data_IF_160585219079
#
_entry.id   IF_160585219079
#
_cell.length_a   1.000
_cell.length_b   1.000
_cell.length_c   1.000
_cell.angle_alpha   90.00
_cell.angle_beta   90.00
_cell.angle_gamma   90.00
#
_symmetry.space_group_name_H-M   'P 1'
#
loop_
_entity.id
_entity.type
_entity.pdbx_description
1 polymer ?
#
# COMPACT_ATOMS: atom_id res chain seq x y z
N UNK A 1 7.06 6.69 4.11
CA UNK A 1 6.34 6.51 5.38
C UNK A 1 6.50 7.40 6.27
N UNK A 2 7.58 6.51 7.06
CA UNK A 2 8.00 6.76 8.23
C UNK A 2 8.32 8.37 8.52
N UNK A 3 8.82 9.30 7.99
CA UNK A 3 8.82 10.28 8.27
C UNK A 3 7.53 11.34 8.40
N UNK A 4 6.46 10.66 7.24
CA UNK A 4 5.27 11.88 7.26
C UNK A 4 4.36 11.18 8.24
N UNK A 5 5.00 10.00 8.93
CA UNK A 5 4.11 9.72 10.21
C UNK A 5 4.51 10.30 11.33
N UNK A 6 5.15 10.74 11.11
CA UNK A 6 6.35 11.52 12.28
C UNK A 6 5.98 12.44 12.55
N UNK A 7 5.84 13.26 11.29
CA UNK A 7 5.18 14.73 10.78
C UNK A 7 3.86 15.15 11.50
N UNK A 8 3.08 14.31 11.61
CA UNK A 8 1.58 14.06 11.53
C UNK A 8 1.40 13.42 12.87
N UNK A 9 2.10 13.57 13.76
CA UNK A 9 2.19 12.48 14.95
C UNK A 9 1.08 11.43 15.09
N UNK A 10 1.26 10.27 14.06
CA UNK A 10 0.99 9.03 13.98
C UNK A 10 1.33 8.03 13.79
N UNK A 11 0.89 6.67 14.10
CA UNK A 11 1.34 5.59 13.89
C UNK A 11 2.08 5.21 12.50
N UNK A 12 2.89 4.01 12.45
CA UNK A 12 3.24 3.77 11.30
C UNK A 12 3.75 2.32 11.32
N UNK A 13 2.89 1.83 10.34
CA UNK A 13 2.93 0.07 10.26
C UNK A 13 3.55 0.19 8.68
N UNK A 14 4.95 -0.56 8.31
CA UNK A 14 5.23 -0.85 7.05
C UNK A 14 4.75 -2.28 6.62
N UNK A 15 4.85 -1.90 5.40
CA UNK A 15 4.72 -3.27 4.63
C UNK A 15 5.71 -3.75 3.77
N UNK A 16 5.98 -4.89 3.39
CA UNK A 16 7.47 -5.16 3.29
C UNK A 16 7.34 -6.29 2.38
N UNK A 17 8.28 -6.45 1.43
CA UNK A 17 8.79 -8.10 0.91
C UNK A 17 8.78 -8.41 1.63
N UNK A 18 8.64 -10.19 1.00
CA UNK A 18 8.44 -11.52 1.81
C UNK A 18 9.98 -11.37 2.82
N UNK A 19 10.07 -12.46 3.46
CA UNK A 19 11.61 -12.42 4.78
C UNK A 19 12.05 -11.57 5.56
N UNK A 20 11.55 -10.07 5.40
CA UNK A 20 11.96 -8.88 5.67
C UNK A 20 11.28 -8.12 6.89
N UNK A 21 10.45 -9.50 7.60
CA UNK A 21 9.57 -8.65 8.99
C UNK A 21 9.96 -10.11 9.55
N UNK A 22 10.15 -10.07 11.22
CA UNK A 22 10.41 -10.85 12.26
C UNK A 22 9.53 -11.51 12.70
N UNK A 23 8.16 -11.19 12.50
CA UNK A 23 7.30 -11.82 13.12
C UNK A 23 5.68 -12.21 12.76
N UNK A 24 4.64 -12.92 13.37
CA UNK A 24 3.91 -13.27 12.41
C UNK A 24 3.04 -12.36 11.28
N UNK A 25 3.19 -12.38 10.45
CA UNK A 25 2.52 -11.66 9.34
C UNK A 25 1.26 -12.37 8.51
N UNK A 26 0.63 -10.68 7.66
CA UNK A 26 -0.37 -11.72 6.74
C UNK A 26 0.72 -11.23 5.55
N UNK A 27 0.09 -12.10 4.19
CA UNK A 27 0.95 -11.79 2.74
C UNK A 27 0.02 -11.68 1.83
N UNK A 28 0.52 -11.39 0.66
CA UNK A 28 -0.26 -11.07 -0.45
C UNK A 28 0.65 -11.39 -1.32
N UNK A 29 0.14 -11.92 -2.58
CA UNK A 29 1.18 -12.28 -3.73
C UNK A 29 0.65 -11.24 -4.90
N UNK A 30 1.32 -11.09 -5.40
CA UNK A 30 0.98 -10.12 -6.73
C UNK A 30 2.21 -10.68 -7.74
N UNK A 31 1.47 -10.57 -9.12
CA UNK A 31 2.17 -10.57 -10.06
C UNK A 31 2.83 -9.75 -10.99
N UNK A 32 4.27 -9.99 -11.64
CA UNK A 32 5.10 -9.09 -11.98
C UNK A 32 4.91 -9.48 -13.59
N UNK A 33 5.91 -8.81 -14.17
CA UNK A 33 6.39 -9.54 -15.50
C UNK A 33 7.23 -10.36 -15.96
N UNK A 34 7.92 -10.64 -14.86
CA UNK A 34 8.84 -11.55 -15.10
C UNK A 34 8.91 -13.33 -13.96
N UNK A 35 7.58 -13.15 -12.82
CA UNK A 35 7.16 -13.46 -12.11
C UNK A 35 6.12 -13.20 -11.06
N UNK A 36 6.65 -13.60 -9.08
CA UNK A 36 5.69 -13.18 -8.97
C UNK A 36 6.72 -12.32 -7.75
N UNK A 37 5.54 -11.35 -7.07
CA UNK A 37 6.20 -10.95 -5.81
C UNK A 37 5.40 -11.00 -4.40
N UNK A 38 5.56 -11.35 -2.58
CA UNK A 38 4.76 -11.34 -2.25
C UNK A 38 4.88 -10.28 -1.26
N UNK A 39 4.37 -9.21 -0.91
CA UNK A 39 4.08 -8.60 0.52
C UNK A 39 3.69 -8.80 1.60
N UNK A 40 4.43 -8.21 2.63
CA UNK A 40 3.83 -9.06 4.30
C UNK A 40 3.58 -7.64 5.07
N UNK A 41 2.83 -8.11 6.16
CA UNK A 41 2.27 -6.90 6.91
C UNK A 41 2.22 -7.13 8.27
N UNK A 42 2.72 -7.07 9.35
CA UNK A 42 2.10 -7.81 10.74
C UNK A 42 0.55 -8.47 10.98
N UNK A 43 0.15 -9.38 11.59
CA UNK A 43 -0.97 -9.67 11.66
C UNK A 43 -1.99 -8.31 12.60
N UNK A 44 -1.04 -8.57 13.44
CA UNK A 44 -1.73 -7.83 14.51
C UNK A 44 -1.85 -5.91 14.74
N UNK A 45 -1.38 -5.54 13.11
CA UNK A 45 -1.04 -4.17 13.00
C UNK A 45 -1.68 -3.18 13.18
N UNK A 46 -3.31 -3.87 12.43
CA UNK A 46 -4.16 -2.67 12.51
C UNK A 46 -5.78 -3.57 12.82
N UNK A 47 -6.38 -2.68 13.79
CA UNK A 47 -7.36 -3.14 14.06
C UNK A 47 -8.72 -2.36 13.31
N UNK A 48 -9.82 -3.34 13.28
CA UNK A 48 -11.18 -2.81 12.23
C UNK A 48 -11.75 -1.72 13.11
N UNK A 49 -12.09 -0.79 11.91
CA UNK A 49 -12.35 0.73 11.78
C UNK A 49 -11.50 1.46 11.73
N UNK A 50 -9.69 1.45 11.88
CA UNK A 50 -8.95 2.20 11.81
C UNK A 50 -9.12 2.79 10.70
N UNK A 51 -8.65 4.56 10.65
CA UNK A 51 -8.30 5.57 9.50
C UNK A 51 -6.74 4.88 8.92
N UNK A 52 -7.00 4.54 7.73
CA UNK A 52 -5.08 4.22 7.29
C UNK A 52 -5.35 5.39 6.02
N UNK A 53 -4.17 5.68 5.86
CA UNK A 53 -3.35 6.37 4.32
C UNK A 53 -2.66 5.64 4.05
N UNK A 54 -2.23 4.98 3.17
CA UNK A 54 -1.34 4.59 2.35
C UNK A 54 -0.31 5.06 1.47
N UNK A 55 0.68 5.09 2.09
CA UNK A 55 2.15 5.86 1.19
C UNK A 55 2.83 4.79 0.62
N UNK A 56 3.32 5.37 -0.92
CA UNK A 56 4.29 4.63 -1.37
C UNK A 56 5.18 5.66 -1.96
N UNK A 57 5.78 5.50 -2.43
CA UNK A 57 7.34 6.39 -3.78
C UNK A 57 6.76 6.72 -5.07
N UNK A 58 6.63 5.90 -5.89
CA UNK A 58 6.03 5.48 -7.02
C UNK A 58 4.94 4.69 -7.29
N UNK A 59 4.19 4.91 -8.02
CA UNK A 59 2.92 4.51 -8.60
C UNK A 59 3.63 4.05 -10.73
N UNK A 60 3.23 3.29 -10.32
CA UNK A 60 3.96 2.85 -11.67
C UNK A 60 2.76 1.84 -12.55
N UNK A 61 3.08 0.71 -12.24
CA UNK A 61 2.18 -0.26 -12.36
C UNK A 61 0.39 -0.58 -12.08
N UNK A 62 1.09 -0.15 -10.60
CA UNK A 62 0.13 -0.77 -9.49
C UNK A 62 -0.32 -2.01 -8.77
N UNK A 63 0.98 -3.02 -9.28
CA UNK A 63 0.64 -4.09 -8.54
C UNK A 63 1.29 -4.15 -7.39
N UNK A 64 1.64 -3.54 -6.86
CA UNK A 64 2.08 -2.82 -5.42
C UNK A 64 1.03 -2.64 -4.15
N UNK A 65 0.48 -1.76 -4.76
CA UNK A 65 -0.72 -1.07 -4.59
C UNK A 65 -1.50 -1.72 -4.29
N UNK A 66 -2.39 -2.38 -5.23
CA UNK A 66 -3.01 -3.24 -5.54
C UNK A 66 -3.12 -4.45 -4.04
N UNK A 67 -1.80 -5.04 -4.55
CA UNK A 67 -1.48 -6.12 -3.38
C UNK A 67 -1.76 -5.85 -1.99
N UNK A 68 -1.07 -4.36 -1.68
CA UNK A 68 -1.38 -3.81 -0.45
C UNK A 68 -2.81 -3.62 0.04
N UNK A 69 -3.37 -3.05 -0.91
CA UNK A 69 -5.37 -2.95 -0.69
C UNK A 69 -5.65 -4.10 -0.52
N UNK A 70 -5.25 -4.84 -0.96
CA UNK A 70 -6.17 -6.09 -0.33
C UNK A 70 -6.00 -6.97 0.61
N UNK A 71 -4.10 -6.62 1.37
CA UNK A 71 -4.06 -7.55 2.35
C UNK A 71 -4.97 -5.92 3.56
N UNK A 72 -4.72 -4.97 3.33
CA UNK A 72 -5.43 -4.22 4.19
C UNK A 72 -7.08 -4.54 4.28
N UNK A 73 -7.73 -4.75 3.43
CA UNK A 73 -9.21 -5.30 3.64
C UNK A 73 -9.41 -6.23 4.14
N UNK A 74 -8.38 -6.82 4.69
CA UNK A 74 -7.92 -8.58 5.60
C UNK A 74 -8.69 -8.21 7.12
N UNK A 75 -8.52 -6.41 7.53
CA UNK A 75 -8.60 -5.93 8.41
C UNK A 75 -9.61 -4.96 8.71
N UNK A 76 -10.70 -5.00 7.92
CA UNK A 76 -12.09 -4.09 7.75
C UNK A 76 -11.52 -2.64 8.17
N UNK A 77 -10.48 -2.21 7.53
CA UNK A 77 -9.37 -0.78 7.83
C UNK A 77 -10.55 0.35 6.93
N UNK A 78 -10.69 1.82 7.34
CA UNK A 78 -11.07 2.69 7.14
C UNK A 78 -9.97 3.60 5.83
N UNK A 79 -9.79 2.91 4.35
CA UNK A 79 -8.82 3.66 3.81
C UNK A 79 -8.81 4.94 3.18
N UNK A 80 -8.55 5.78 3.88
CA UNK A 80 -9.24 7.06 3.83
C UNK A 80 -8.50 7.64 2.20
N UNK A 81 -7.15 6.99 1.83
CA UNK A 81 -6.56 7.78 0.54
C UNK A 81 -4.97 7.00 0.68
N UNK A 82 -4.81 6.72 -0.81
CA UNK A 82 -3.27 5.94 -1.28
C UNK A 82 -2.69 6.88 -2.22
N UNK A 83 -1.50 7.50 -1.46
CA UNK A 83 -0.47 8.66 -1.91
C UNK A 83 0.84 8.21 -2.08
N UNK A 84 1.25 9.05 -3.27
CA UNK A 84 2.43 8.63 -3.70
C UNK A 84 3.29 9.96 -4.18
N UNK A 85 4.89 9.52 -3.72
CA UNK A 85 5.60 10.81 -4.09
C UNK A 85 5.79 11.16 -5.90
N UNK A 86 5.44 9.82 -6.39
CA UNK A 86 5.57 10.42 -8.30
C UNK A 86 4.19 9.10 -9.09
N UNK A 87 4.02 9.58 -9.65
CA UNK A 87 3.07 8.68 -10.85
C UNK A 87 3.66 8.29 -12.38
N UNK A 88 3.58 7.80 -12.71
CA UNK A 88 4.03 7.41 -13.71
C UNK A 88 2.50 6.97 -14.89
N UNK A 89 2.23 7.92 -15.08
CA UNK A 89 0.34 8.15 -15.53
C UNK A 89 0.76 6.92 -16.79
N UNK A 90 1.61 6.42 -17.58
CA UNK A 90 1.55 5.92 -19.04
C UNK A 90 1.43 4.24 -18.39
N UNK A 91 1.78 4.11 -17.36
CA UNK A 91 1.51 3.11 -16.61
C UNK A 91 0.71 2.59 -16.09
N UNK A 92 -0.37 3.28 -15.87
CA UNK A 92 -2.26 3.07 -15.42
C UNK A 92 -2.06 2.19 -14.33
N UNK A 93 -1.13 2.77 -13.50
CA UNK A 93 -1.67 1.79 -11.68
C UNK A 93 -2.98 2.40 -11.32
N UNK A 94 -2.88 4.01 -11.68
CA UNK A 94 -4.08 4.23 -10.73
C UNK A 94 -5.59 3.98 -11.29
N UNK A 95 -5.66 2.97 -12.04
CA UNK A 95 -7.06 2.17 -13.03
C UNK A 95 -6.80 1.18 -11.77
N UNK A 96 -5.72 0.42 -11.14
CA UNK A 96 -6.19 -0.83 -9.57
C UNK A 96 -6.40 0.01 -8.74
N UNK A 97 -6.61 1.34 -8.42
CA UNK A 97 -6.86 1.85 -7.08
C UNK A 97 -7.67 2.25 -7.74
N UNK A 98 -8.30 3.62 -8.66
CA UNK A 98 -9.77 3.17 -8.87
C UNK A 98 -11.06 2.30 -9.16
N UNK A 99 -10.54 1.03 -9.49
CA UNK A 99 -11.04 -0.33 -9.88
C UNK A 99 -11.71 -0.45 -8.66
N UNK A 100 -10.99 -0.49 -7.56
CA UNK A 100 -11.21 -0.85 -5.97
C UNK A 100 -12.06 0.40 -4.71
N UNK A 101 -12.36 1.09 -5.65
CA UNK A 101 -13.52 1.97 -5.38
C UNK A 101 -12.52 3.04 -4.07
N UNK A 102 -11.24 3.15 -4.14
CA UNK A 102 -10.01 4.28 -3.55
C UNK A 102 -10.17 5.32 -4.01
N UNK A 103 -9.44 6.41 -3.19
CA UNK A 103 -8.86 7.69 -4.03
C UNK A 103 -7.38 7.32 -3.70
N UNK A 104 -6.30 8.09 -4.96
CA UNK A 104 -5.35 8.32 -4.77
C UNK A 104 -4.77 9.82 -4.91
N UNK A 105 -3.71 10.33 -4.95
CA UNK A 105 -2.87 11.10 -4.89
C UNK A 105 -1.44 11.48 -4.92
N UNK A 106 -0.78 11.57 -6.15
CA UNK A 106 0.51 11.83 -6.85
C UNK A 106 1.14 13.01 -6.87
N UNK A 107 2.28 13.37 -6.00
CA UNK A 107 2.75 15.19 -6.07
C UNK A 107 3.54 15.19 -7.28
N UNK A 108 3.91 14.51 -7.90
CA UNK A 108 4.45 14.50 -9.74
C UNK A 108 4.14 13.32 -10.49
N UNK A 109 3.54 14.50 -11.23
CA UNK A 109 3.09 12.85 -12.12
C UNK A 109 3.93 13.07 -13.54
N UNK A 110 4.06 11.98 -14.16
CA UNK A 110 5.31 11.90 -15.36
C UNK A 110 3.92 11.04 -16.69
#
# INVERSE_FOLDING_TARGET
GAAVAQSLNCGFIPIRKKGKLPYKVISETYDLEYGKDTLEMHIDALEANNNVVLIDDVLATGGTISASLKMLETFKVNIIECQFLIEIKALKGHEKIVSLNKKHYSLINF
#
